data_IF_521959592774
#
_entry.id   IF_521959592774
#
_cell.length_a   1.000
_cell.length_b   1.000
_cell.length_c   1.000
_cell.angle_alpha   90.00
_cell.angle_beta   90.00
_cell.angle_gamma   90.00
#
_symmetry.space_group_name_H-M   'P 1'
#
loop_
_entity.id
_entity.type
_entity.pdbx_description
1 polymer ?
#
# COMPACT_ATOMS: atom_id res chain seq x y z
N UNK A 1 17.43 -9.12 61.31
CA UNK A 1 18.02 -7.60 60.71
C UNK A 1 16.37 -6.99 60.05
N UNK A 2 16.16 -5.62 60.64
CA UNK A 2 15.34 -4.69 59.97
C UNK A 2 15.46 -3.72 59.22
N UNK A 3 16.55 -3.69 58.42
CA UNK A 3 17.17 -2.56 57.98
C UNK A 3 16.61 -1.00 57.81
N UNK A 4 15.48 -1.88 56.76
CA UNK A 4 14.69 -0.96 55.74
C UNK A 4 13.03 -0.56 56.24
N UNK A 5 12.70 -1.44 57.70
CA UNK A 5 11.38 -1.11 57.97
C UNK A 5 11.20 0.48 57.98
N UNK A 6 10.00 1.38 58.16
CA UNK A 6 10.13 2.19 57.80
C UNK A 6 10.22 3.72 57.05
N UNK A 7 11.66 2.85 56.44
CA UNK A 7 11.63 3.96 55.00
C UNK A 7 11.02 3.88 54.22
N UNK A 8 11.06 5.01 53.43
CA UNK A 8 10.40 5.72 52.26
C UNK A 8 11.54 6.14 51.29
N UNK A 9 10.77 5.59 50.13
CA UNK A 9 11.57 5.53 48.79
C UNK A 9 10.37 6.08 47.40
N UNK A 10 10.87 7.27 47.16
CA UNK A 10 9.53 8.08 46.62
C UNK A 10 8.54 7.92 47.13
N UNK A 11 7.33 7.88 46.86
CA UNK A 11 6.25 8.11 47.05
C UNK A 11 5.54 6.67 48.04
N UNK A 12 6.69 5.52 48.68
CA UNK A 12 6.52 4.29 49.10
C UNK A 12 6.99 4.20 50.43
N UNK A 13 6.57 3.86 51.45
CA UNK A 13 6.69 3.50 52.64
C UNK A 13 6.98 2.14 53.10
N UNK A 14 7.79 1.68 53.45
CA UNK A 14 7.96 0.39 53.60
C UNK A 14 7.26 -0.01 55.29
N UNK A 15 6.00 -1.02 55.18
CA UNK A 15 5.56 -1.41 56.73
C UNK A 15 6.08 -3.01 57.24
N UNK A 16 6.01 -3.93 55.43
CA UNK A 16 6.45 -4.88 56.21
C UNK A 16 7.62 -5.50 55.43
N UNK A 17 8.29 -6.61 55.90
CA UNK A 17 9.35 -7.20 54.67
C UNK A 17 9.00 -8.83 54.66
N UNK A 18 8.95 -9.68 53.50
CA UNK A 18 8.51 -10.82 53.41
C UNK A 18 10.05 -11.11 52.49
N UNK A 19 10.41 -12.79 53.03
CA UNK A 19 11.45 -13.45 52.10
C UNK A 19 10.58 -14.53 51.15
N UNK A 20 10.44 -14.57 49.55
CA UNK A 20 9.87 -15.55 48.96
C UNK A 20 10.56 -16.15 47.89
N UNK A 21 10.55 -17.49 47.17
CA UNK A 21 11.74 -17.67 46.04
C UNK A 21 12.74 -16.73 45.37
N UNK A 22 13.72 -16.96 47.29
CA UNK A 22 14.87 -16.15 47.17
C UNK A 22 15.03 -14.63 46.60
N UNK A 23 13.46 -14.06 46.66
CA UNK A 23 13.47 -12.34 46.65
C UNK A 23 12.93 -12.13 47.73
N UNK A 24 13.00 -10.81 48.22
CA UNK A 24 12.88 -10.01 49.55
C UNK A 24 11.84 -9.09 48.75
N UNK A 25 10.49 -9.49 49.33
CA UNK A 25 9.35 -8.59 49.48
C UNK A 25 9.14 -7.16 50.13
N UNK A 26 8.83 -6.06 49.76
CA UNK A 26 8.40 -5.38 51.05
C UNK A 26 6.75 -4.99 51.10
N UNK A 27 5.92 -4.92 51.87
CA UNK A 27 4.56 -4.48 52.38
C UNK A 27 4.82 -3.10 52.07
N UNK A 28 4.40 -2.13 51.32
CA UNK A 28 4.52 -0.90 51.14
C UNK A 28 3.03 -0.11 51.30
N UNK A 29 3.38 0.72 51.82
CA UNK A 29 1.64 2.06 52.36
C UNK A 29 2.18 2.98 51.06
N UNK A 30 1.82 3.68 50.08
CA UNK A 30 1.76 4.96 48.90
C UNK A 30 1.47 5.64 49.81
N UNK A 31 1.30 6.85 49.67
CA UNK A 31 0.80 8.52 49.87
C UNK A 31 -0.35 8.41 49.62
N UNK A 32 -0.69 7.83 48.18
CA UNK A 32 -2.24 7.60 47.49
C UNK A 32 -3.26 7.22 48.68
N UNK A 33 -2.48 5.92 49.58
CA UNK A 33 -3.40 5.25 50.24
C UNK A 33 -3.47 4.05 50.23
N UNK A 34 -3.30 3.87 48.70
CA UNK A 34 -2.68 2.33 47.96
C UNK A 34 -1.87 1.21 49.48
N UNK A 35 -1.84 -0.07 49.15
CA UNK A 35 -1.24 -0.54 50.03
C UNK A 35 -0.91 -2.03 49.40
N UNK A 36 0.19 -2.50 48.94
CA UNK A 36 0.71 -3.31 48.42
C UNK A 36 2.25 -4.10 48.38
N UNK A 37 2.71 -5.65 48.27
CA UNK A 37 3.52 -5.95 48.32
C UNK A 37 4.12 -5.92 46.78
N UNK A 38 5.93 -5.36 46.93
CA UNK A 38 6.53 -5.02 45.57
C UNK A 38 7.77 -5.37 45.89
N UNK A 39 8.73 -5.62 45.12
CA UNK A 39 9.97 -6.67 45.12
C UNK A 39 10.91 -4.76 45.54
N UNK A 40 11.50 -5.99 46.73
CA UNK A 40 13.01 -4.54 47.14
C UNK A 40 13.43 -4.47 46.29
N UNK A 41 14.43 -5.11 45.35
CA UNK A 41 14.92 -4.60 43.78
C UNK A 41 14.82 -3.48 43.70
N UNK A 42 13.35 -3.53 42.80
CA UNK A 42 12.60 -2.89 42.17
C UNK A 42 12.35 -1.16 42.74
N UNK A 43 12.54 -1.22 43.99
CA UNK A 43 12.44 -0.29 45.16
C UNK A 43 13.72 0.64 45.10
N UNK A 44 14.51 -0.03 45.36
CA UNK A 44 15.78 0.34 45.74
C UNK A 44 16.82 0.51 44.37
N UNK A 45 16.49 0.15 43.61
CA UNK A 45 16.89 0.77 41.78
C UNK A 45 16.44 2.31 41.85
N UNK A 46 15.27 2.41 42.26
CA UNK A 46 14.21 3.35 41.97
C UNK A 46 13.30 3.21 40.94
N UNK A 47 13.73 2.18 39.93
CA UNK A 47 12.19 2.13 39.06
C UNK A 47 10.90 1.71 39.89
N UNK A 48 10.39 1.72 40.63
CA UNK A 48 8.84 1.51 41.12
C UNK A 48 9.29 3.01 42.33
N UNK A 49 8.41 4.18 41.92
CA UNK A 49 8.54 4.94 42.57
C UNK A 49 7.17 5.24 43.52
N UNK A 50 6.14 4.57 42.96
CA UNK A 50 4.92 4.83 43.55
C UNK A 50 3.78 3.82 43.43
N UNK A 51 2.82 3.40 43.77
CA UNK A 51 1.86 2.27 43.83
C UNK A 51 1.37 2.81 42.42
N UNK A 52 1.83 3.40 41.37
CA UNK A 52 1.53 3.80 40.04
C UNK A 52 0.62 4.79 40.11
N UNK A 53 0.32 5.55 40.93
CA UNK A 53 -0.47 7.01 40.94
C UNK A 53 0.86 7.91 40.79
N UNK A 54 1.58 8.07 40.70
CA UNK A 54 2.45 8.99 40.35
C UNK A 54 2.66 8.86 38.77
N UNK A 55 2.79 7.98 37.67
CA UNK A 55 2.50 8.19 36.48
C UNK A 55 1.46 8.32 36.35
N UNK A 56 0.34 7.91 36.46
CA UNK A 56 -1.32 8.18 36.70
C UNK A 56 -1.21 9.94 36.75
N UNK A 57 -0.92 10.35 37.71
CA UNK A 57 -0.99 11.98 38.05
C UNK A 57 -0.32 13.07 36.86
N UNK A 58 1.18 12.37 36.59
CA UNK A 58 2.13 12.99 35.72
C UNK A 58 1.23 12.55 34.20
N UNK A 59 1.57 10.94 33.60
CA UNK A 59 0.85 10.82 32.98
C UNK A 59 -0.88 11.02 32.63
N UNK A 60 -1.50 11.69 32.85
CA UNK A 60 -2.87 12.31 32.00
C UNK A 60 -2.25 12.60 30.44
N UNK A 61 -2.38 11.80 30.13
CA UNK A 61 -2.32 12.21 28.45
C UNK A 61 -3.77 12.91 28.44
N UNK A 62 -3.44 14.33 28.66
CA UNK A 62 -4.50 15.26 27.62
C UNK A 62 -4.92 15.02 26.12
N UNK A 63 -5.41 14.72 25.80
CA UNK A 63 -5.97 14.43 24.53
C UNK A 63 -6.00 15.66 23.95
N UNK A 64 -4.88 15.52 22.88
CA UNK A 64 -4.25 16.85 22.29
C UNK A 64 -5.82 17.07 21.39
N UNK A 65 -5.83 18.29 21.19
CA UNK A 65 -7.12 18.40 20.60
C UNK A 65 -6.44 18.84 19.38
N UNK A 66 -6.53 17.74 18.35
CA UNK A 66 -6.39 18.37 17.39
C UNK A 66 -7.55 18.42 16.21
N UNK A 67 -8.25 19.66 16.67
CA UNK A 67 -9.68 20.10 15.65
C UNK A 67 -9.07 20.86 15.11
N UNK A 68 -9.87 20.70 13.50
CA UNK A 68 -9.57 21.57 12.30
C UNK A 68 -7.81 21.44 11.53
N UNK A 69 -6.64 20.57 12.31
CA UNK A 69 -5.74 20.73 11.59
C UNK A 69 -5.88 19.68 11.03
N UNK A 70 -4.76 20.12 9.93
CA UNK A 70 -4.73 19.65 8.77
C UNK A 70 -3.14 18.36 8.51
N UNK A 71 -3.51 17.31 7.80
CA UNK A 71 -3.05 16.74 7.57
C UNK A 71 -2.64 16.00 6.27
N UNK A 72 -2.37 17.29 5.27
CA UNK A 72 -1.86 16.23 3.88
C UNK A 72 -3.28 16.50 3.29
N UNK A 73 -4.07 16.00 3.06
CA UNK A 73 -5.39 16.20 2.47
C UNK A 73 -6.51 15.98 3.36
N UNK A 74 -6.47 15.48 4.69
CA UNK A 74 -7.24 15.28 5.98
C UNK A 74 -7.14 16.45 6.35
N UNK A 75 -8.63 16.99 6.88
CA UNK A 75 -8.41 17.56 8.11
C UNK A 75 -9.34 17.10 9.30
N UNK A 76 -8.62 17.26 10.33
CA UNK A 76 -9.48 16.55 11.57
C UNK A 76 -10.40 17.18 12.04
N UNK A 77 -11.86 16.72 12.64
CA UNK A 77 -12.86 17.24 12.85
C UNK A 77 -13.45 17.93 14.09
N UNK A 78 -13.57 15.61 14.11
CA UNK A 78 -13.41 15.63 15.76
C UNK A 78 -12.88 14.09 16.49
N UNK A 79 -13.33 13.89 17.70
CA UNK A 79 -12.48 12.73 18.15
C UNK A 79 -13.38 11.88 18.44
N UNK A 80 -13.46 10.60 18.34
CA UNK A 80 -14.32 9.70 18.57
C UNK A 80 -14.50 9.00 19.99
N UNK A 81 -15.39 8.12 20.29
CA UNK A 81 -15.11 7.39 21.41
C UNK A 81 -14.30 6.08 20.96
N UNK A 82 -14.01 5.55 20.03
CA UNK A 82 -13.09 4.88 19.75
C UNK A 82 -11.48 5.02 19.79
N UNK A 83 -10.92 3.67 19.76
CA UNK A 83 -9.63 3.57 20.24
C UNK A 83 -9.01 2.63 19.14
N UNK A 84 -7.69 3.47 18.88
CA UNK A 84 -6.86 2.04 17.94
C UNK A 84 -6.18 0.79 18.84
N UNK A 85 -6.82 -0.05 18.14
CA UNK A 85 -6.32 -1.75 19.00
C UNK A 85 -4.91 -1.53 19.29
N UNK A 86 -4.07 -0.89 18.66
CA UNK A 86 -2.12 -1.28 18.84
C UNK A 86 -1.73 -0.07 19.60
N UNK A 87 -2.09 0.46 20.08
CA UNK A 87 -1.77 2.14 20.81
C UNK A 87 -2.45 2.50 21.65
N UNK A 88 -4.00 2.17 21.45
CA UNK A 88 -4.38 2.96 22.26
C UNK A 88 -4.81 4.64 22.10
N UNK A 89 -4.52 4.95 20.84
CA UNK A 89 -4.59 6.36 20.26
C UNK A 89 -6.12 6.86 20.15
N UNK A 90 -7.03 7.68 20.66
CA UNK A 90 -7.91 8.28 19.98
C UNK A 90 -8.24 8.28 18.42
N UNK A 91 -9.47 7.75 17.84
CA UNK A 91 -9.34 7.64 16.65
C UNK A 91 -10.59 9.36 16.44
N UNK A 92 -9.53 9.82 15.32
CA UNK A 92 -10.47 11.03 15.08
C UNK A 92 -11.38 10.66 13.41
N UNK A 93 -12.45 10.94 13.43
CA UNK A 93 -13.23 11.80 12.04
C UNK A 93 -12.36 12.69 11.33
N UNK A 94 -12.11 12.22 10.20
CA UNK A 94 -11.18 13.58 9.17
C UNK A 94 -11.94 13.39 8.01
N UNK A 95 -12.20 14.76 7.69
CA UNK A 95 -12.65 15.10 6.26
C UNK A 95 -11.62 15.20 5.27
N UNK A 96 -11.90 14.71 3.84
CA UNK A 96 -10.34 14.83 3.31
C UNK A 96 -11.16 15.34 1.58
N UNK A 97 -10.27 16.00 1.14
CA UNK A 97 -10.25 17.27 0.19
C UNK A 97 -10.87 16.36 -0.87
N UNK A 98 -10.85 15.16 -1.28
CA UNK A 98 -11.84 14.60 -2.03
C UNK A 98 -13.11 14.03 -1.52
N UNK A 99 -13.55 14.60 -0.69
CA UNK A 99 -15.18 14.77 -0.06
C UNK A 99 -15.77 13.37 0.90
N UNK A 100 -14.66 12.59 0.83
CA UNK A 100 -14.81 11.70 1.73
C UNK A 100 -14.32 12.06 3.28
N UNK A 101 -15.12 10.85 4.24
CA UNK A 101 -14.63 11.03 5.53
C UNK A 101 -13.79 9.85 6.03
N UNK A 102 -13.17 9.88 6.89
CA UNK A 102 -12.54 8.76 7.19
C UNK A 102 -12.05 8.99 8.71
N UNK A 103 -11.65 7.45 9.32
CA UNK A 103 -11.45 7.54 10.92
C UNK A 103 -9.99 6.73 11.25
N UNK A 104 -9.45 7.80 11.45
CA UNK A 104 -7.88 7.73 11.45
C UNK A 104 -7.32 7.74 13.66
N UNK A 105 -6.66 7.16 13.87
CA UNK A 105 -6.13 7.07 14.99
C UNK A 105 -5.06 8.70 14.96
N UNK A 106 -5.23 9.68 16.09
CA UNK A 106 -4.50 10.54 16.05
C UNK A 106 -2.72 10.28 15.65
N UNK A 107 -2.25 8.95 16.63
CA UNK A 107 -0.98 9.16 16.42
C UNK A 107 -0.46 9.04 14.75
N UNK A 108 -1.55 8.44 14.02
CA UNK A 108 -1.01 8.16 12.89
C UNK A 108 -1.06 9.41 11.89
N UNK A 109 -1.96 10.25 12.07
CA UNK A 109 -1.78 11.59 11.43
C UNK A 109 -0.72 12.47 12.06
N UNK A 110 -0.84 12.46 12.81
CA UNK A 110 0.83 13.64 13.78
C UNK A 110 1.95 13.15 13.03
N UNK A 111 2.78 11.55 13.12
CA UNK A 111 3.33 11.17 12.53
C UNK A 111 3.59 11.11 10.59
N UNK A 112 2.23 11.71 10.45
CA UNK A 112 2.04 11.87 9.01
C UNK A 112 2.20 10.42 7.73
N UNK A 113 1.73 9.50 8.46
CA UNK A 113 1.85 7.80 7.60
C UNK A 113 0.31 8.00 6.72
N UNK A 114 -0.71 8.75 7.52
CA UNK A 114 -1.85 8.93 6.67
C UNK A 114 -1.89 10.50 6.05
N UNK A 115 -2.13 10.88 4.97
CA UNK A 115 -2.10 11.48 4.29
C UNK A 115 -2.94 12.05 3.25
N UNK A 116 -4.56 10.94 3.66
CA UNK A 116 -5.33 11.35 2.74
C UNK A 116 -6.42 10.19 2.88
N UNK A 117 -7.42 9.94 2.64
CA UNK A 117 -8.57 8.58 2.73
C UNK A 117 -7.94 7.42 1.59
N UNK A 118 -7.19 7.83 1.11
CA UNK A 118 -6.34 6.88 -0.03
C UNK A 118 -6.69 7.20 -1.37
N UNK A 119 -7.32 8.46 -1.60
CA UNK A 119 -7.70 9.14 -2.43
C UNK A 119 -6.19 9.37 -3.61
N UNK A 120 -5.00 10.04 -3.01
CA UNK A 120 -3.75 10.23 -3.11
C UNK A 120 -3.07 9.22 -3.97
N UNK A 121 -3.10 8.25 -3.40
CA UNK A 121 -2.60 6.82 -4.15
C UNK A 121 -3.51 6.74 -5.58
N UNK A 122 -4.86 6.39 -5.76
CA UNK A 122 -5.22 6.26 -6.47
C UNK A 122 -5.13 7.49 -7.77
N UNK A 123 -5.12 8.89 -7.50
CA UNK A 123 -4.90 10.00 -8.07
C UNK A 123 -3.21 9.44 -8.67
N UNK A 124 -2.24 9.33 -8.04
CA UNK A 124 -0.93 8.77 -8.53
C UNK A 124 -0.86 7.73 -9.07
N UNK A 125 -1.64 6.82 -9.43
CA UNK A 125 -1.54 5.39 -9.86
C UNK A 125 -1.95 5.92 -11.44
N UNK A 126 -3.18 6.96 -11.26
CA UNK A 126 -3.64 6.86 -13.02
C UNK A 126 -2.60 8.00 -13.45
N UNK A 127 -2.03 9.28 -12.65
CA UNK A 127 -0.96 9.58 -13.22
C UNK A 127 0.08 9.19 -14.08
N UNK A 128 0.38 7.65 -13.17
CA UNK A 128 1.81 6.99 -13.56
C UNK A 128 1.22 6.64 -14.60
N UNK A 129 -0.01 5.63 -14.88
CA UNK A 129 -0.35 5.46 -15.91
C UNK A 129 -0.35 6.23 -17.16
N UNK A 130 -0.75 7.47 -17.12
CA UNK A 130 -0.98 8.33 -18.13
C UNK A 130 0.63 8.41 -19.03
N UNK A 131 1.80 8.74 -17.95
CA UNK A 131 3.07 9.02 -18.26
C UNK A 131 3.49 7.91 -18.90
N UNK A 132 3.43 6.38 -18.39
CA UNK A 132 3.92 5.91 -18.89
C UNK A 132 3.07 5.59 -20.83
N UNK A 133 1.65 5.35 -20.85
CA UNK A 133 1.18 5.57 -22.46
C UNK A 133 2.10 6.57 -23.16
N UNK A 134 2.25 7.77 -22.26
CA UNK A 134 2.86 8.90 -23.31
C UNK A 134 4.16 8.73 -23.62
N UNK A 135 4.97 8.00 -22.78
CA UNK A 135 6.25 7.33 -23.38
C UNK A 135 5.78 6.55 -24.24
N UNK A 136 5.02 5.02 -23.83
CA UNK A 136 4.99 4.29 -24.92
C UNK A 136 4.55 4.73 -26.29
N UNK A 137 3.63 5.53 -26.49
CA UNK A 137 3.07 6.43 -27.68
C UNK A 137 4.11 7.33 -28.56
N UNK A 138 5.27 7.64 -27.75
CA UNK A 138 6.68 8.29 -28.73
C UNK A 138 7.35 7.46 -28.92
N UNK A 139 7.99 6.44 -27.73
CA UNK A 139 8.91 5.45 -28.20
C UNK A 139 8.84 4.46 -29.54
N UNK A 140 7.22 4.15 -28.97
CA UNK A 140 7.32 2.58 -29.87
C UNK A 140 5.82 2.95 -31.26
N UNK A 141 5.12 3.63 -31.01
CA UNK A 141 3.98 3.93 -31.72
C UNK A 141 4.34 4.84 -32.81
N UNK A 142 4.77 4.37 -34.07
CA UNK A 142 4.93 5.17 -35.50
C UNK A 142 3.53 4.93 -36.39
N UNK A 143 2.87 5.91 -36.97
CA UNK A 143 1.59 5.93 -37.64
C UNK A 143 0.91 4.61 -37.17
N UNK A 144 0.40 5.11 -36.13
CA UNK A 144 -0.36 4.11 -35.83
C UNK A 144 -0.01 2.90 -35.64
N UNK A 145 1.63 2.40 -35.79
CA UNK A 145 1.82 0.88 -35.50
C UNK A 145 2.71 1.03 -34.64
N UNK A 146 2.40 -0.07 -33.60
CA UNK A 146 3.41 -0.47 -32.82
C UNK A 146 4.65 -1.24 -33.07
N UNK A 147 5.90 -0.69 -33.21
CA UNK A 147 6.89 -1.28 -33.50
C UNK A 147 7.31 -2.30 -33.38
N UNK A 148 7.72 -2.56 -31.39
CA UNK A 148 8.04 -4.06 -30.99
C UNK A 148 6.69 -5.24 -30.86
N UNK A 149 5.32 -4.99 -31.38
CA UNK A 149 4.34 -5.89 -31.57
C UNK A 149 4.31 -6.53 -33.11
N UNK A 150 4.64 -5.63 -33.58
CA UNK A 150 4.90 -6.51 -35.13
C UNK A 150 6.45 -6.65 -35.13
N UNK A 151 6.93 -6.65 -34.92
CA UNK A 151 8.81 -6.91 -34.84
C UNK A 151 8.63 -8.44 -34.36
N UNK A 152 7.62 -8.51 -33.03
CA UNK A 152 8.49 -9.88 -32.04
C UNK A 152 8.21 -11.25 -33.06
N UNK A 153 8.81 -11.90 -32.83
CA UNK A 153 8.58 -13.25 -33.74
C UNK A 153 7.92 -14.42 -32.42
N UNK A 154 7.57 -14.09 -31.28
CA UNK A 154 7.10 -15.08 -30.58
C UNK A 154 5.46 -14.70 -30.12
N UNK A 155 4.54 -15.75 -30.30
CA UNK A 155 3.31 -15.84 -29.77
C UNK A 155 3.09 -15.61 -28.72
N UNK A 156 1.80 -15.49 -28.25
CA UNK A 156 1.02 -15.50 -26.71
C UNK A 156 0.72 -16.70 -26.26
N UNK A 157 0.95 -17.56 -25.30
CA UNK A 157 0.63 -18.96 -24.63
C UNK A 157 -0.58 -19.20 -25.21
N UNK A 158 -1.62 -17.99 -24.69
CA UNK A 158 -2.72 -17.94 -25.03
C UNK A 158 -3.56 -18.12 -26.65
N UNK A 159 -2.45 -18.51 -27.39
CA UNK A 159 -2.58 -18.27 -28.97
C UNK A 159 -3.13 -19.93 -29.42
N UNK A 160 -4.29 -19.97 -29.93
CA UNK A 160 -5.04 -21.67 -30.25
C UNK A 160 -4.14 -21.87 -31.43
N UNK A 161 -4.10 -20.90 -32.15
CA UNK A 161 -3.79 -21.15 -34.10
C UNK A 161 -2.17 -20.89 -34.16
N UNK A 162 -1.53 -20.13 -33.40
CA UNK A 162 0.17 -20.63 -33.35
C UNK A 162 0.66 -19.48 -34.44
N UNK A 163 -0.32 -18.59 -34.95
CA UNK A 163 -0.36 -16.79 -35.76
C UNK A 163 -1.49 -16.13 -35.21
N UNK A 164 -0.58 -14.92 -34.96
CA UNK A 164 -1.80 -13.73 -34.32
C UNK A 164 -2.66 -13.36 -35.51
N UNK A 165 -3.67 -13.26 -34.97
CA UNK A 165 -5.14 -12.61 -36.51
C UNK A 165 -5.33 -13.93 -36.73
N UNK A 166 -5.32 -15.00 -36.54
CA UNK A 166 -5.71 -16.38 -37.02
C UNK A 166 -6.62 -17.10 -36.30
N UNK A 167 -8.00 -16.93 -36.24
CA UNK A 167 -8.37 -17.50 -35.42
C UNK A 167 -9.86 -18.62 -35.83
N UNK A 168 -10.36 -19.78 -35.16
CA UNK A 168 -11.82 -20.39 -35.53
C UNK A 168 -13.04 -19.58 -35.55
N UNK A 169 -14.02 -19.44 -36.76
CA UNK A 169 -14.83 -18.84 -36.21
C UNK A 169 -15.85 -20.19 -36.18
N UNK A 170 -16.40 -20.11 -34.82
CA UNK A 170 -17.51 -21.37 -34.30
C UNK A 170 -19.41 -21.20 -35.60
N UNK A 171 -19.34 -19.91 -35.23
CA UNK A 171 -20.31 -19.76 -35.88
C UNK A 171 -20.81 -19.93 -37.86
N UNK A 172 -19.42 -19.98 -38.36
CA UNK A 172 -19.76 -20.18 -39.71
C UNK A 172 -18.34 -21.67 -40.05
N UNK A 173 -18.03 -22.24 -39.39
CA UNK A 173 -17.40 -23.48 -38.99
C UNK A 173 -15.97 -23.36 -40.00
N UNK A 174 -15.29 -22.11 -40.26
CA UNK A 174 -14.33 -21.54 -40.57
C UNK A 174 -13.30 -20.81 -40.37
N UNK A 175 -11.53 -20.83 -40.63
CA UNK A 175 -10.61 -20.34 -39.85
C UNK A 175 -10.64 -18.88 -40.61
N UNK A 176 -10.89 -17.96 -40.28
CA UNK A 176 -10.49 -16.53 -40.04
C UNK A 176 -9.79 -15.69 -40.06
N UNK A 177 -9.08 -15.09 -41.18
CA UNK A 177 -7.30 -14.12 -40.64
C UNK A 177 -7.65 -12.76 -41.16
N UNK A 178 -7.03 -12.14 -40.73
CA UNK A 178 -7.05 -10.47 -40.28
C UNK A 178 -5.47 -9.84 -39.70
N UNK A 179 -5.30 -9.23 -40.75
CA UNK A 179 -4.19 -8.16 -40.13
C UNK A 179 -4.66 -6.35 -39.74
N UNK A 180 -4.14 -6.31 -38.44
CA UNK A 180 -4.54 -4.92 -37.85
C UNK A 180 -3.14 -4.41 -38.55
N UNK A 181 -3.22 -3.35 -39.13
CA UNK A 181 -1.69 -2.40 -39.33
C UNK A 181 -2.48 -0.59 -39.36
N UNK A 182 -1.96 0.49 -39.13
CA UNK A 182 -1.90 1.61 -38.76
C UNK A 182 -3.34 1.85 -38.28
N UNK A 183 -3.48 0.81 -37.30
CA UNK A 183 -4.93 1.76 -36.93
C UNK A 183 -6.26 0.85 -37.34
N UNK A 184 -5.95 0.70 -38.46
CA UNK A 184 -6.88 -0.25 -39.89
C UNK A 184 -6.84 -1.79 -39.33
N UNK A 185 -8.43 -2.30 -39.19
CA UNK A 185 -8.17 -4.09 -39.42
C UNK A 185 -8.59 -4.57 -41.31
N UNK A 186 -7.41 -5.08 -41.58
CA UNK A 186 -7.48 -5.60 -42.90
C UNK A 186 -8.07 -7.52 -42.72
N UNK A 187 -9.09 -7.56 -43.20
CA UNK A 187 -9.88 -8.70 -43.56
C UNK A 187 -9.06 -9.32 -44.94
N UNK A 188 -8.63 -10.67 -44.42
CA UNK A 188 -7.56 -11.16 -45.63
C UNK A 188 -8.19 -12.49 -46.35
N UNK A 189 -9.90 -12.81 -45.25
CA UNK A 189 -10.43 -14.10 -46.11
C UNK A 189 -10.78 -14.94 -44.76
N UNK A 190 -11.24 -16.01 -45.37
CA UNK A 190 -11.86 -17.41 -44.34
C UNK A 190 -11.82 -18.70 -45.10
N UNK A 191 -11.44 -19.68 -44.61
CA UNK A 191 -11.01 -20.31 -44.87
C UNK A 191 -11.22 -21.22 -44.03
N UNK A 192 -11.67 -23.08 -45.06
CA UNK A 192 -12.19 -24.07 -44.19
C UNK A 192 -10.30 -25.14 -43.42
N UNK A 193 -9.19 -24.84 -43.54
CA UNK A 193 -7.95 -25.41 -43.98
C UNK A 193 -7.53 -24.38 -42.36
N UNK A 194 -6.79 -24.95 -41.70
CA UNK A 194 -6.05 -23.43 -40.80
C UNK A 194 -4.52 -23.37 -41.21
N UNK A 195 -4.41 -24.16 -41.98
CA UNK A 195 -2.76 -24.00 -42.75
C UNK A 195 -3.24 -22.77 -43.83
N UNK A 196 -3.90 -23.01 -44.73
CA UNK A 196 -4.69 -21.85 -45.57
C UNK A 196 -4.88 -20.31 -44.91
N UNK A 197 -5.17 -20.54 -43.69
CA UNK A 197 -5.47 -18.64 -43.29
C UNK A 197 -4.59 -18.67 -42.89
N UNK A 198 -3.17 -19.44 -42.13
CA UNK A 198 -2.21 -19.25 -41.54
C UNK A 198 -1.06 -18.62 -42.79
N UNK A 199 -1.50 -19.10 -44.20
CA UNK A 199 -0.53 -18.93 -45.04
C UNK A 199 -1.15 -17.78 -45.62
N UNK A 200 -2.16 -17.35 -45.86
CA UNK A 200 -2.31 -15.89 -46.22
C UNK A 200 -1.80 -14.96 -45.22
N UNK A 201 -2.12 -15.02 -43.90
CA UNK A 201 -1.43 -14.21 -43.09
C UNK A 201 -0.11 -14.04 -42.62
N UNK A 202 0.68 -15.03 -42.83
CA UNK A 202 2.14 -14.50 -43.13
C UNK A 202 2.01 -13.97 -44.61
N UNK A 203 1.91 -13.92 -45.46
CA UNK A 203 2.09 -13.22 -46.86
C UNK A 203 1.89 -11.80 -46.13
N UNK A 204 0.56 -11.69 -46.21
CA UNK A 204 0.21 -10.59 -45.51
C UNK A 204 1.03 -9.64 -44.41
N UNK A 205 1.86 -10.27 -43.53
CA UNK A 205 3.07 -9.56 -42.66
C UNK A 205 4.06 -9.13 -43.30
N UNK A 206 4.49 -10.00 -44.32
CA UNK A 206 6.02 -10.16 -45.44
C UNK A 206 6.15 -9.04 -45.73
N UNK A 207 4.23 -8.53 -46.57
CA UNK A 207 4.45 -7.68 -47.47
C UNK A 207 3.87 -6.01 -46.13
N UNK A 208 3.09 -6.30 -45.90
CA UNK A 208 2.98 -5.26 -45.08
C UNK A 208 3.60 -4.74 -43.87
N UNK A 209 3.92 -5.56 -43.23
CA UNK A 209 5.28 -5.25 -42.02
C UNK A 209 6.29 -5.63 -41.59
N UNK A 210 6.92 -6.48 -43.20
CA UNK A 210 7.79 -6.41 -44.11
C UNK A 210 8.42 -4.98 -44.51
N UNK A 211 7.42 -4.63 -45.42
CA UNK A 211 7.92 -3.40 -46.45
C UNK A 211 7.90 -1.99 -45.09
N UNK A 212 7.46 -1.76 -44.41
CA UNK A 212 7.16 -0.86 -43.27
C UNK A 212 8.24 -0.81 -42.00
N UNK A 213 8.41 -2.04 -41.59
CA UNK A 213 10.12 -2.32 -40.89
C UNK A 213 11.24 -1.75 -41.80
N UNK A 214 11.19 -2.23 -42.85
CA UNK A 214 12.33 -1.73 -43.62
C UNK A 214 11.97 -0.52 -43.87
N UNK A 215 11.42 0.50 -44.05
CA UNK A 215 11.32 1.78 -44.05
C UNK A 215 11.46 2.51 -42.59
N UNK A 216 11.05 2.05 -41.74
CA UNK A 216 10.95 2.51 -40.40
C UNK A 216 12.31 2.37 -40.04
N UNK A 217 13.24 1.92 -39.88
CA UNK A 217 14.94 1.58 -39.73
C UNK A 217 15.54 2.30 -40.85
N UNK A 218 15.23 3.06 -42.14
CA UNK A 218 15.62 3.70 -42.70
C UNK A 218 15.66 5.15 -42.29
N UNK A 219 14.40 5.95 -42.07
CA UNK A 219 13.67 6.77 -41.63
C UNK A 219 13.59 7.09 -40.60
N UNK A 220 13.85 6.19 -39.46
CA UNK A 220 13.39 6.50 -37.82
C UNK A 220 14.29 6.20 -37.26
N UNK A 221 15.18 4.60 -37.50
CA UNK A 221 15.71 4.17 -35.97
C UNK A 221 17.53 4.62 -36.33
N UNK A 222 17.68 5.28 -38.21
CA UNK A 222 19.17 5.44 -38.57
C UNK A 222 19.43 6.63 -38.11
N UNK A 223 18.39 7.73 -37.31
CA UNK A 223 18.58 8.98 -37.10
C UNK A 223 19.25 9.25 -35.63
#
# INVERSE_FOLDING_TARGET
>A
MKKDMGKTYGRLTILKEKRENKRTYYYCRCVCGTEKWIRADTIKNGSIVSCGCYNKEINLIKPVDITNEKFGKLVALKHTKSRDKYNGSVVWECKCECGNTCYIAESRLVKGEIKSCGCLGQENSKNNIQKAIKVHLKEHIVDGTNIPVISRKIVKANNTSGVTGVGWDKSRNTWRATITFKGKVYYLGRYKNKEDAIKVRKQAEEKIFGEFLKWYKENIKGR
#
